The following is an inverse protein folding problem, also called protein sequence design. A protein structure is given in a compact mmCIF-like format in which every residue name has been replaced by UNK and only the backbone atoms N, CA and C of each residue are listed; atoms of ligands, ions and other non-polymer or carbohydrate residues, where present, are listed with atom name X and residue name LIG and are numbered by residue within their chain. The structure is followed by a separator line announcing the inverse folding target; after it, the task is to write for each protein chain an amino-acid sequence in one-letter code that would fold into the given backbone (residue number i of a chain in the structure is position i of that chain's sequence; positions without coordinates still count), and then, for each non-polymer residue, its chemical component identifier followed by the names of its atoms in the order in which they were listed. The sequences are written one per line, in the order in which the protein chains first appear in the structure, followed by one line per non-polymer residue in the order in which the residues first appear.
data_IF_535447927679
#
_entry.id   IF_535447927679
#
_cell.length_a   1.000
_cell.length_b   1.000
_cell.length_c   1.000
_cell.angle_alpha   90.00
_cell.angle_beta   90.00
_cell.angle_gamma   90.00
#
_symmetry.space_group_name_H-M   'P 1'
#
loop_
_entity.id
_entity.type
_entity.pdbx_description
1 polymer ?
#
# COMPACT_ATOMS: atom_id res chain seq x y z
N UNK A 1 -22.74 -21.35 4.98
CA UNK A 1 -21.44 -20.77 4.39
C UNK A 1 -22.01 -19.30 3.93
N UNK A 2 -22.12 -18.69 5.07
CA UNK A 2 -22.64 -17.23 4.12
C UNK A 2 -21.55 -16.72 3.33
N UNK A 3 -21.80 -15.85 2.24
CA UNK A 3 -20.72 -14.86 1.67
C UNK A 3 -20.55 -13.69 1.90
N UNK A 4 -21.06 -13.44 3.14
CA UNK A 4 -20.12 -12.05 4.14
C UNK A 4 -18.89 -12.55 4.70
N UNK A 5 -18.40 -13.91 4.74
CA UNK A 5 -17.25 -14.11 5.16
C UNK A 5 -15.71 -14.22 4.42
N UNK A 6 -16.58 -14.26 2.99
CA UNK A 6 -15.24 -14.08 1.99
C UNK A 6 -14.50 -12.85 1.82
N UNK A 7 -15.88 -11.74 1.82
CA UNK A 7 -15.40 -10.52 2.11
C UNK A 7 -15.04 -9.58 3.11
N UNK A 8 -14.22 -10.73 4.30
CA UNK A 8 -14.09 -9.80 4.82
C UNK A 8 -12.54 -9.27 4.91
N UNK A 9 -12.59 -8.01 4.29
CA UNK A 9 -11.23 -7.35 3.83
C UNK A 9 -10.09 -7.17 5.01
N UNK A 10 -10.79 -7.55 6.05
CA UNK A 10 -9.45 -7.31 7.46
C UNK A 10 -8.71 -8.40 7.16
N UNK A 11 -8.14 -8.82 6.42
CA UNK A 11 -7.34 -9.54 6.47
C UNK A 11 -5.91 -9.08 7.13
N UNK A 12 -5.35 -9.50 8.29
CA UNK A 12 -3.83 -9.19 8.55
C UNK A 12 -2.86 -9.17 7.89
N UNK A 13 -2.99 -9.42 6.81
CA UNK A 13 -2.03 -9.12 5.19
C UNK A 13 -1.45 -8.20 5.22
N UNK A 14 -2.16 -7.04 5.23
CA UNK A 14 -1.78 -5.89 5.00
C UNK A 14 -1.50 -4.77 6.48
N UNK A 15 -1.06 -5.79 7.54
CA UNK A 15 -0.41 -5.13 8.36
C UNK A 15 0.85 -5.07 8.91
N UNK A 16 1.61 -5.50 7.81
CA UNK A 16 3.09 -5.73 8.03
C UNK A 16 3.75 -4.77 7.20
N UNK A 17 4.67 -3.50 7.58
CA UNK A 17 4.70 -2.27 7.36
C UNK A 17 5.64 -3.05 6.09
N UNK A 18 6.76 -3.42 6.36
CA UNK A 18 7.63 -3.93 5.22
C UNK A 18 6.96 -4.40 3.76
N UNK A 19 5.48 -4.71 3.64
CA UNK A 19 5.17 -5.48 2.50
C UNK A 19 4.89 -3.78 1.91
N UNK A 20 4.22 -2.84 2.52
CA UNK A 20 3.93 -1.35 1.85
C UNK A 20 5.27 -0.87 1.51
N UNK A 21 6.63 -1.50 2.29
CA UNK A 21 7.65 -0.50 1.98
C UNK A 21 8.44 -0.92 0.67
N UNK A 22 8.16 -2.52 0.41
CA UNK A 22 8.81 -3.25 -0.35
C UNK A 22 7.93 -3.10 -1.86
N UNK A 23 6.51 -2.86 -1.84
CA UNK A 23 5.50 -1.90 -3.16
C UNK A 23 6.02 -0.55 -3.36
N UNK A 24 6.70 0.06 -2.55
CA UNK A 24 6.72 1.33 -2.65
C UNK A 24 8.27 1.38 -3.01
N UNK A 25 9.14 1.00 -3.08
CA UNK A 25 10.30 1.05 -2.81
C UNK A 25 10.77 0.39 -4.29
N UNK A 26 9.73 -0.87 -4.70
CA UNK A 26 9.64 -1.67 -5.96
C UNK A 26 9.04 0.08 -6.69
N UNK A 27 7.96 0.32 -6.90
CA UNK A 27 7.67 0.97 -7.90
C UNK A 27 8.82 2.47 -7.73
N UNK A 28 9.38 2.64 -6.58
CA UNK A 28 10.45 4.23 -7.00
C UNK A 28 11.09 3.33 -7.20
N UNK A 29 11.82 2.49 -7.20
CA UNK A 29 12.87 1.70 -8.00
C UNK A 29 12.65 1.85 -9.06
N UNK A 30 11.84 1.07 -10.03
CA UNK A 30 11.08 1.08 -10.69
C UNK A 30 10.89 1.86 -11.73
N UNK A 31 10.55 3.15 -11.54
CA UNK A 31 10.46 4.91 -11.67
C UNK A 31 11.64 5.40 -12.16
N UNK A 32 13.03 5.08 -11.18
CA UNK A 32 14.32 5.42 -11.30
C UNK A 32 14.97 4.71 -12.34
N UNK A 33 14.57 3.18 -12.88
CA UNK A 33 15.27 2.50 -13.49
C UNK A 33 14.38 2.75 -15.12
N UNK A 34 13.14 3.19 -15.19
CA UNK A 34 12.74 3.74 -16.39
C UNK A 34 12.89 4.90 -16.95
N UNK A 35 13.34 5.99 -15.82
CA UNK A 35 13.95 7.30 -15.84
C UNK A 35 15.44 7.36 -16.34
N UNK A 36 16.56 6.39 -16.38
CA UNK A 36 17.54 5.77 -17.25
C UNK A 36 17.32 5.25 -17.99
N UNK A 37 16.53 4.90 -18.46
CA UNK A 37 16.11 4.08 -19.72
C UNK A 37 15.68 4.75 -20.65
N UNK A 38 15.39 6.10 -20.27
CA UNK A 38 14.54 7.29 -21.38
C UNK A 38 13.22 7.06 -21.56
N UNK A 39 12.24 6.83 -20.54
CA UNK A 39 10.81 6.79 -20.43
C UNK A 39 10.38 7.57 -19.46
N UNK A 40 10.24 8.93 -19.67
CA UNK A 40 10.23 9.60 -18.65
C UNK A 40 8.55 9.80 -18.06
N UNK A 41 7.90 9.93 -19.34
CA UNK A 41 6.46 9.79 -18.73
C UNK A 41 6.18 8.31 -18.18
N UNK A 42 6.63 7.16 -18.17
CA UNK A 42 6.30 5.97 -17.84
C UNK A 42 6.56 6.09 -16.29
N UNK A 43 8.06 6.91 -16.03
CA UNK A 43 9.01 6.89 -14.54
C UNK A 43 7.84 7.62 -14.10
N UNK A 44 7.29 9.22 -14.53
CA UNK A 44 6.68 9.97 -13.70
C UNK A 44 5.36 9.41 -13.01
N UNK A 45 4.32 8.47 -13.71
CA UNK A 45 3.44 7.65 -13.50
C UNK A 45 3.88 6.43 -12.25
N UNK A 46 4.60 5.64 -12.27
CA UNK A 46 5.00 5.15 -11.78
C UNK A 46 5.74 5.91 -10.13
N UNK A 47 6.04 6.80 -10.41
CA UNK A 47 6.77 7.97 -9.41
C UNK A 47 5.94 8.35 -8.29
N UNK A 48 4.96 9.06 -9.20
CA UNK A 48 3.63 9.35 -8.93
C UNK A 48 2.61 8.28 -8.00
N UNK A 49 2.79 7.02 -8.04
CA UNK A 49 2.27 6.03 -7.88
C UNK A 49 2.35 5.55 -6.33
N UNK A 50 4.30 5.90 -6.63
CA UNK A 50 4.85 5.44 -6.00
C UNK A 50 4.83 6.26 -4.53
N UNK A 51 4.56 7.33 -5.08
CA UNK A 51 4.79 8.81 -3.89
C UNK A 51 3.42 8.63 -3.14
N UNK A 52 2.10 8.62 -3.57
CA UNK A 52 0.84 8.00 -3.00
C UNK A 52 1.06 7.24 -2.66
N UNK A 53 1.17 6.23 -2.93
CA UNK A 53 0.96 5.01 -1.26
C UNK A 53 2.47 5.11 -0.36
N UNK A 54 3.37 5.95 -0.95
CA UNK A 54 4.60 6.41 0.59
C UNK A 54 3.65 7.36 1.02
N UNK A 55 2.57 8.26 0.98
CA UNK A 55 2.08 8.75 1.94
C UNK A 55 0.47 8.46 2.38
N UNK A 56 0.06 7.84 1.09
CA UNK A 56 -0.93 6.93 2.45
C UNK A 56 -0.67 5.63 3.43
N UNK A 57 0.17 5.24 3.46
CA UNK A 57 1.27 4.27 4.37
C UNK A 57 1.59 4.84 5.08
N UNK A 58 2.76 5.72 5.23
CA UNK A 58 3.58 6.62 6.28
C UNK A 58 2.96 7.53 6.93
N UNK A 59 2.07 8.82 6.03
CA UNK A 59 1.38 9.97 6.67
C UNK A 59 0.08 9.89 7.30
N UNK A 60 -0.90 8.96 6.66
CA UNK A 60 -2.29 8.77 7.10
C UNK A 60 -2.28 7.57 7.75
N UNK A 61 -1.20 6.74 8.08
CA UNK A 61 -1.73 5.37 8.68
C UNK A 61 -2.18 5.21 10.07
N UNK A 62 -3.15 5.02 10.13
CA UNK A 62 -3.54 4.71 12.16
C UNK A 62 -3.86 3.22 11.79
N UNK A 63 -3.13 2.99 13.04
CA UNK A 63 -3.20 1.18 12.92
C UNK A 63 -4.43 0.79 13.86
N UNK A 64 -5.24 2.06 14.39
CA UNK A 64 -6.50 1.93 15.33
C UNK A 64 -7.73 1.55 14.81
N UNK A 65 -7.50 1.53 12.96
CA UNK A 65 -8.73 1.16 11.93
C UNK A 65 -8.60 -0.42 11.82
N UNK A 66 -7.42 -0.86 12.23
CA UNK A 66 -7.36 -2.49 11.80
C UNK A 66 -7.73 -3.67 13.48
N UNK A 67 -8.17 -2.70 14.50
CA UNK A 67 -8.26 -3.53 15.62
C UNK A 67 -10.06 -4.35 15.45
N UNK A 68 -9.78 -5.75 15.54
CA UNK A 68 -10.96 -6.18 15.98
C UNK A 68 -11.96 -5.23 16.75
N UNK A 69 -13.58 -4.83 16.31
CA UNK A 69 -14.33 -4.00 17.35
C UNK A 69 -14.38 -4.86 18.67
N UNK A 70 -14.22 -5.03 20.12
CA UNK A 70 -14.45 -5.59 20.53
C UNK A 70 -15.86 -5.40 21.60
N UNK A 71 -16.38 -6.23 20.96
CA UNK A 71 -18.25 -5.86 21.96
C UNK A 71 -18.10 -6.21 23.07
N UNK A 72 -17.82 -4.80 23.74
CA UNK A 72 -18.57 -5.45 25.18
C UNK A 72 -18.48 -3.64 25.81
N UNK A 73 -20.15 -3.41 25.39
CA UNK A 73 -21.38 -2.32 25.73
C UNK A 73 -22.30 -2.86 26.45
#
# INVERSE_FOLDING_TARGET
MSLQSILDVRHPFFLPLWRRVALVALCGGWALMELALGNPLWALVFAAIGGWCGYQFFAIFDPKDYQPRDGSD
#
